data_IF_174069778254
#
_entry.id   IF_174069778254
#
_cell.length_a   1.000
_cell.length_b   1.000
_cell.length_c   1.000
_cell.angle_alpha   90.00
_cell.angle_beta   90.00
_cell.angle_gamma   90.00
#
_symmetry.space_group_name_H-M   'P 1'
#
loop_
_entity.id
_entity.type
_entity.pdbx_description
1 polymer ?
#
# COMPACT_ATOMS: atom_id res chain seq x y z
N UNK A 1 83.91 -9.04 -58.00
CA UNK A 1 82.92 -8.68 -57.35
C UNK A 1 81.62 -10.07 -56.67
N UNK A 2 81.95 -10.73 -55.64
CA UNK A 2 81.37 -11.66 -54.90
C UNK A 2 80.88 -11.46 -54.05
N UNK A 3 79.09 -11.16 -54.14
CA UNK A 3 78.40 -11.10 -52.81
C UNK A 3 78.15 -12.27 -51.87
N UNK A 4 78.30 -12.83 -50.69
CA UNK A 4 77.79 -13.35 -49.74
C UNK A 4 76.51 -13.36 -49.97
N UNK A 5 75.34 -14.54 -49.86
CA UNK A 5 74.25 -15.22 -49.96
C UNK A 5 74.13 -15.48 -48.47
N UNK A 6 73.92 -14.59 -47.07
CA UNK A 6 73.74 -15.60 -45.94
C UNK A 6 72.27 -16.61 -46.00
N UNK A 7 72.24 -17.56 -45.69
CA UNK A 7 71.29 -18.39 -45.50
C UNK A 7 70.01 -17.55 -44.00
N UNK A 8 68.42 -17.84 -44.23
CA UNK A 8 67.36 -17.45 -42.99
C UNK A 8 67.59 -18.58 -42.03
N UNK A 9 67.86 -18.18 -41.11
CA UNK A 9 67.91 -18.62 -39.83
C UNK A 9 66.39 -19.45 -39.83
N UNK A 10 65.79 -20.06 -39.12
CA UNK A 10 64.33 -20.69 -38.83
C UNK A 10 63.73 -19.95 -37.89
N UNK A 11 62.69 -19.24 -37.57
CA UNK A 11 61.95 -18.65 -36.88
C UNK A 11 61.37 -19.52 -35.55
N UNK A 12 61.69 -19.89 -34.33
CA UNK A 12 61.31 -20.13 -33.39
C UNK A 12 59.87 -20.01 -32.82
N UNK A 13 58.88 -20.02 -33.14
CA UNK A 13 57.30 -20.32 -32.99
C UNK A 13 57.63 -20.61 -31.16
N UNK A 14 57.58 -19.65 -30.56
CA UNK A 14 57.09 -20.00 -28.84
C UNK A 14 55.47 -20.23 -29.10
N UNK A 15 55.68 -21.23 -28.03
CA UNK A 15 54.00 -21.54 -28.05
C UNK A 15 53.41 -20.97 -27.03
N UNK A 16 52.40 -20.51 -26.86
CA UNK A 16 52.24 -19.86 -25.77
C UNK A 16 51.58 -20.95 -24.48
N UNK A 17 52.05 -20.83 -23.61
CA UNK A 17 51.46 -21.75 -22.55
C UNK A 17 50.01 -21.40 -21.95
N UNK A 18 49.20 -22.27 -22.10
CA UNK A 18 47.48 -22.44 -21.68
C UNK A 18 47.56 -22.11 -20.46
N UNK A 19 46.84 -21.57 -19.77
CA UNK A 19 46.33 -21.50 -18.77
C UNK A 19 45.35 -22.69 -18.10
N UNK A 20 45.67 -23.08 -17.06
CA UNK A 20 45.14 -24.44 -16.37
C UNK A 20 43.66 -24.13 -15.72
N UNK A 21 43.10 -25.08 -16.04
CA UNK A 21 41.30 -25.02 -16.19
C UNK A 21 40.74 -24.71 -14.41
N UNK A 22 40.26 -24.35 -14.63
CA UNK A 22 39.67 -24.01 -12.67
C UNK A 22 38.78 -25.62 -12.28
N UNK A 23 38.82 -25.41 -11.05
CA UNK A 23 38.29 -26.91 -10.79
C UNK A 23 36.78 -26.98 -11.21
N UNK A 24 36.64 -28.17 -11.72
CA UNK A 24 35.76 -29.26 -11.75
C UNK A 24 34.23 -28.58 -11.43
N UNK A 25 33.06 -28.30 -12.09
CA UNK A 25 31.77 -28.40 -11.55
C UNK A 25 31.53 -29.70 -10.80
N UNK A 26 31.33 -29.70 -9.10
CA UNK A 26 30.82 -30.57 -8.48
C UNK A 26 29.63 -31.69 -9.29
N UNK A 27 29.74 -32.91 -9.00
CA UNK A 27 28.55 -33.47 -9.51
C UNK A 27 27.17 -33.55 -9.20
N UNK A 28 26.30 -33.81 -10.18
CA UNK A 28 24.52 -33.26 -9.03
C UNK A 28 24.33 -34.10 -8.03
N UNK A 29 25.29 -35.35 -7.55
CA UNK A 29 25.15 -36.64 -6.20
C UNK A 29 25.86 -36.32 -5.57
N UNK A 30 26.85 -35.41 -5.69
CA UNK A 30 28.11 -34.84 -4.48
C UNK A 30 27.13 -33.44 -3.63
N UNK A 31 25.85 -33.45 -4.11
CA UNK A 31 24.85 -32.21 -3.55
C UNK A 31 24.12 -33.00 -2.71
N UNK A 32 24.54 -33.83 -2.33
CA UNK A 32 23.13 -34.84 -1.09
C UNK A 32 23.64 -34.34 0.35
N UNK A 33 24.16 -32.93 0.78
CA UNK A 33 24.53 -32.81 1.97
C UNK A 33 23.72 -31.41 2.37
N UNK A 34 22.89 -31.08 1.61
CA UNK A 34 21.82 -29.98 2.21
C UNK A 34 20.49 -30.01 2.52
N UNK A 35 19.94 -31.31 2.15
CA UNK A 35 18.71 -31.23 2.13
C UNK A 35 18.02 -31.27 4.02
N UNK A 36 19.00 -31.11 4.65
CA UNK A 36 18.81 -31.05 5.98
C UNK A 36 17.57 -29.75 6.40
N UNK A 37 16.77 -30.24 6.77
CA UNK A 37 15.62 -29.65 7.68
C UNK A 37 15.07 -28.27 7.07
N UNK A 38 14.61 -28.03 5.62
CA UNK A 38 14.00 -27.20 5.43
C UNK A 38 12.93 -27.27 6.50
N UNK A 39 12.80 -26.08 7.74
CA UNK A 39 11.61 -26.49 8.51
C UNK A 39 10.58 -25.60 7.67
N UNK A 40 9.46 -26.15 8.09
CA UNK A 40 7.73 -25.77 7.60
C UNK A 40 7.91 -24.54 7.68
N UNK A 41 7.34 -23.97 6.21
CA UNK A 41 6.68 -22.29 6.54
C UNK A 41 6.39 -21.92 7.15
N UNK A 42 6.78 -21.21 8.48
CA UNK A 42 6.14 -20.52 9.89
C UNK A 42 5.09 -19.72 9.42
N UNK A 43 4.19 -19.54 9.91
CA UNK A 43 3.03 -18.37 9.57
C UNK A 43 2.85 -17.04 8.87
N UNK A 44 3.08 -16.61 8.33
CA UNK A 44 3.63 -14.85 8.16
C UNK A 44 2.66 -14.49 9.14
N UNK A 45 2.94 -14.01 10.12
CA UNK A 45 2.26 -12.96 10.69
C UNK A 45 1.95 -11.78 10.21
N UNK A 46 0.95 -11.55 9.66
CA UNK A 46 0.89 -10.47 9.32
C UNK A 46 0.86 -8.86 9.99
N UNK A 47 2.63 -8.82 9.87
CA UNK A 47 2.98 -7.35 10.52
C UNK A 47 1.69 -6.25 10.00
N UNK A 48 0.79 -5.75 10.71
CA UNK A 48 0.40 -4.66 10.60
C UNK A 48 1.00 -3.11 10.09
N UNK A 49 0.63 -2.68 8.83
CA UNK A 49 1.89 -1.09 8.99
C UNK A 49 1.70 -0.40 9.51
N UNK A 50 2.29 0.52 9.87
CA UNK A 50 2.86 1.84 11.01
C UNK A 50 0.85 2.63 10.55
N UNK A 51 1.33 2.69 9.48
CA UNK A 51 -0.01 3.91 8.68
C UNK A 51 -1.44 2.85 9.30
N UNK A 52 -1.69 1.35 9.44
CA UNK A 52 -3.00 0.91 9.42
C UNK A 52 -3.08 1.64 11.16
N UNK A 53 -2.01 1.11 11.61
CA UNK A 53 -1.96 1.25 13.33
C UNK A 53 -2.24 2.53 13.55
N UNK A 54 -1.63 3.71 12.69
CA UNK A 54 -2.31 5.08 13.08
C UNK A 54 -3.92 5.57 12.80
N UNK A 55 -4.13 4.93 11.38
CA UNK A 55 -5.46 4.91 11.28
C UNK A 55 -6.52 4.44 12.13
N UNK A 56 -6.18 3.21 13.05
CA UNK A 56 -7.00 2.74 13.86
C UNK A 56 -7.10 3.99 15.13
N UNK A 57 -5.86 4.27 15.54
CA UNK A 57 -5.34 5.27 16.43
C UNK A 57 -6.63 5.97 16.40
N UNK A 58 -6.34 6.90 14.92
CA UNK A 58 -7.09 8.19 14.50
C UNK A 58 -8.96 7.77 14.81
N UNK A 59 -9.18 6.68 14.29
CA UNK A 59 -10.72 6.42 14.16
C UNK A 59 -10.95 6.18 15.83
N UNK A 60 -10.22 5.57 17.00
CA UNK A 60 -10.79 5.46 18.01
C UNK A 60 -10.73 7.01 18.63
N UNK A 61 -9.98 7.85 18.82
CA UNK A 61 -9.98 9.02 19.42
C UNK A 61 -10.64 10.09 18.41
N UNK A 62 -11.06 10.58 17.27
CA UNK A 62 -11.73 11.41 16.79
C UNK A 62 -13.08 10.99 16.02
N UNK A 63 -12.90 9.66 15.91
CA UNK A 63 -14.71 8.99 15.39
C UNK A 63 -15.36 9.37 16.67
N UNK A 64 -16.85 9.66 15.87
CA UNK A 64 -17.75 9.78 16.62
C UNK A 64 -19.22 9.07 16.48
N UNK A 65 -19.34 7.90 17.05
CA UNK A 65 -20.68 7.28 16.76
C UNK A 65 -22.22 7.34 16.92
N UNK A 66 -23.49 7.51 16.67
CA UNK A 66 -24.13 8.09 16.89
C UNK A 66 -25.06 7.20 17.88
N UNK A 67 -25.30 7.00 18.67
CA UNK A 67 -26.12 6.30 19.73
C UNK A 67 -27.27 6.66 19.26
N UNK A 68 -27.99 5.32 19.69
CA UNK A 68 -29.59 4.81 19.46
C UNK A 68 -30.32 5.69 20.53
N UNK A 69 -31.24 6.77 20.61
CA UNK A 69 -31.49 7.19 21.58
C UNK A 69 -32.19 6.39 22.50
N UNK A 70 -32.01 5.45 23.33
CA UNK A 70 -32.47 4.79 24.49
C UNK A 70 -33.59 5.54 25.14
N UNK A 71 -34.98 5.19 24.82
CA UNK A 71 -36.28 4.89 25.29
C UNK A 71 -36.48 6.35 26.69
N UNK A 72 -35.30 6.20 27.99
CA UNK A 72 -35.14 7.31 28.67
C UNK A 72 -34.33 7.91 29.30
N UNK A 73 -33.60 8.59 27.60
CA UNK A 73 -32.41 9.51 28.08
C UNK A 73 -33.25 10.54 27.54
N UNK A 74 -32.96 11.89 28.86
CA UNK A 74 -33.75 13.27 29.22
C UNK A 74 -33.14 14.28 27.92
N UNK A 75 -33.81 15.13 28.03
CA UNK A 75 -33.58 16.48 27.10
C UNK A 75 -32.56 16.73 26.28
N UNK A 76 -31.35 16.23 26.82
CA UNK A 76 -30.33 17.06 26.62
C UNK A 76 -29.55 16.70 24.82
N UNK A 77 -30.10 17.27 23.74
CA UNK A 77 -29.65 16.78 22.60
C UNK A 77 -27.87 16.87 22.03
N UNK A 78 -27.31 17.20 23.74
CA UNK A 78 -25.61 16.73 23.33
C UNK A 78 -25.28 14.97 23.61
N UNK A 79 -25.81 14.22 24.21
CA UNK A 79 -25.58 13.18 24.23
C UNK A 79 -25.78 11.57 23.06
N UNK A 80 -26.01 12.36 22.18
CA UNK A 80 -25.93 11.75 20.56
C UNK A 80 -24.99 11.05 19.92
N UNK A 81 -23.88 11.53 20.67
CA UNK A 81 -22.29 10.99 19.89
C UNK A 81 -21.28 10.53 21.04
N UNK A 82 -21.12 9.14 20.99
CA UNK A 82 -20.44 8.40 21.43
C UNK A 82 -18.92 8.22 20.79
N UNK A 83 -17.67 8.03 21.58
CA UNK A 83 -16.44 7.33 20.99
C UNK A 83 -16.82 5.91 20.65
N UNK A 84 -16.30 5.58 19.66
CA UNK A 84 -16.08 4.50 18.75
C UNK A 84 -15.99 3.61 19.62
N UNK A 85 -15.70 1.97 19.79
CA UNK A 85 -15.66 0.86 20.69
C UNK A 85 -14.74 0.45 19.65
N UNK A 86 -13.83 -0.76 20.75
CA UNK A 86 -12.12 -1.76 19.40
C UNK A 86 -13.24 -2.35 19.13
N UNK A 87 -14.06 -3.02 19.55
CA UNK A 87 -15.04 -4.17 18.71
C UNK A 87 -15.50 -3.63 17.86
N UNK A 88 -16.04 -2.06 17.64
CA UNK A 88 -16.85 -1.43 15.86
C UNK A 88 -15.16 -1.03 14.96
N UNK A 89 -13.77 -0.77 15.74
CA UNK A 89 -13.07 -0.57 15.13
C UNK A 89 -12.20 -2.18 14.67
N UNK A 90 -12.45 -3.01 15.22
CA UNK A 90 -12.32 -4.43 14.79
C UNK A 90 -13.10 -4.87 13.70
N UNK A 91 -14.28 -4.79 13.42
CA UNK A 91 -15.07 -5.32 12.34
C UNK A 91 -14.97 -4.74 10.89
N UNK A 92 -14.70 -2.84 11.56
CA UNK A 92 -14.53 -1.90 10.48
C UNK A 92 -13.07 -1.72 9.59
N UNK A 93 -12.08 -2.59 10.31
CA UNK A 93 -10.60 -2.45 9.77
C UNK A 93 -10.39 -4.19 9.73
N UNK A 94 -11.02 -4.89 10.15
CA UNK A 94 -10.61 -6.70 9.92
C UNK A 94 -9.31 -6.82 10.88
N UNK A 95 -9.35 -6.04 11.97
CA UNK A 95 -8.18 -6.27 13.00
C UNK A 95 -8.44 -7.03 14.22
N UNK A 96 -8.02 -8.14 14.86
CA UNK A 96 -8.41 -8.64 15.94
C UNK A 96 -8.35 -8.02 16.77
N UNK A 97 -9.51 -7.70 17.91
CA UNK A 97 -8.96 -6.45 19.44
C UNK A 97 -8.12 -6.80 19.96
N UNK A 98 -7.79 -7.66 19.85
CA UNK A 98 -6.56 -8.10 20.78
C UNK A 98 -5.33 -7.14 20.58
N UNK A 99 -5.00 -6.98 18.89
CA UNK A 99 -3.94 -6.05 18.41
C UNK A 99 -4.10 -4.63 18.33
N UNK A 100 -5.47 -4.67 18.35
CA UNK A 100 -5.95 -3.06 18.74
C UNK A 100 -5.79 -2.72 20.01
N UNK A 101 -5.80 -3.60 20.98
CA UNK A 101 -5.72 -2.91 22.39
C UNK A 101 -4.52 -2.94 22.75
N UNK A 102 -3.20 -3.81 21.76
CA UNK A 102 -1.76 -3.95 22.44
C UNK A 102 -1.43 -2.14 21.06
N UNK A 103 -2.22 -1.67 20.35
CA UNK A 103 -1.72 -0.64 19.66
C UNK A 103 -2.08 0.78 20.65
N UNK A 104 -3.26 0.42 21.09
CA UNK A 104 -3.26 1.80 22.10
C UNK A 104 -2.62 1.41 23.06
N UNK A 105 -2.20 0.29 23.54
CA UNK A 105 -1.01 0.50 25.22
C UNK A 105 0.55 0.99 24.30
N UNK A 106 0.50 0.72 23.23
CA UNK A 106 1.82 0.86 22.51
C UNK A 106 1.85 2.07 21.65
N UNK A 107 0.48 3.08 21.96
CA UNK A 107 0.47 4.33 20.88
C UNK A 107 1.82 5.16 21.11
N UNK A 108 2.05 5.49 21.93
CA UNK A 108 3.40 6.74 22.18
C UNK A 108 4.37 6.00 21.58
N UNK A 109 4.95 4.96 21.82
CA UNK A 109 6.08 4.13 20.76
C UNK A 109 5.53 3.91 18.90
N UNK A 110 4.40 3.11 18.84
CA UNK A 110 3.98 3.99 17.84
C UNK A 110 4.25 5.24 17.06
N UNK A 111 3.98 6.39 17.91
CA UNK A 111 3.90 7.92 17.11
C UNK A 111 5.30 8.32 17.02
N UNK A 112 6.30 7.98 17.68
CA UNK A 112 7.81 8.17 17.33
C UNK A 112 8.32 9.58 16.85
N UNK A 113 7.25 10.44 17.05
CA UNK A 113 7.65 11.59 16.70
C UNK A 113 6.54 12.53 17.60
N UNK A 114 7.02 13.09 18.87
CA UNK A 114 6.64 13.56 20.05
C UNK A 114 5.17 13.93 20.39
N UNK A 115 4.34 13.34 20.83
CA UNK A 115 3.42 14.40 21.85
C UNK A 115 2.62 15.62 20.89
N UNK A 116 2.23 15.27 20.06
CA UNK A 116 0.87 16.22 18.92
C UNK A 116 0.57 15.83 17.61
N UNK A 117 0.78 14.98 16.96
CA UNK A 117 1.12 14.71 15.46
C UNK A 117 -0.41 14.25 14.91
N UNK A 118 -1.01 13.59 16.10
CA UNK A 118 -2.86 13.37 15.83
C UNK A 118 -3.73 14.37 15.69
N UNK A 119 -3.70 15.49 16.89
CA UNK A 119 -4.14 16.46 17.03
C UNK A 119 -4.32 17.81 15.82
N UNK A 120 -3.73 17.45 15.00
CA UNK A 120 -3.29 18.92 13.78
C UNK A 120 -3.86 18.38 12.64
N UNK A 121 -4.75 17.16 12.87
CA UNK A 121 -5.30 15.93 11.63
C UNK A 121 -7.45 15.86 11.78
N UNK A 122 -7.70 16.22 13.23
CA UNK A 122 -8.72 15.84 13.23
C UNK A 122 -9.43 17.02 14.30
N UNK A 123 -9.10 17.75 14.54
CA UNK A 123 -9.89 18.53 15.94
C UNK A 123 -9.27 20.18 15.39
N UNK A 124 -10.10 20.19 14.32
CA UNK A 124 -10.64 21.66 14.17
C UNK A 124 -12.07 21.61 14.19
N UNK A 125 -12.53 22.55 15.48
CA UNK A 125 -14.04 22.86 15.31
C UNK A 125 -13.99 24.11 14.28
N UNK A 126 -12.64 24.38 13.71
CA UNK A 126 -12.76 25.50 12.87
C UNK A 126 -12.69 25.26 11.66
N UNK A 127 -13.49 25.45 10.59
CA UNK A 127 -13.40 25.28 9.17
C UNK A 127 -12.14 24.89 8.30
N UNK A 128 -10.87 24.53 8.81
CA UNK A 128 -9.61 24.22 8.36
C UNK A 128 -9.48 22.76 7.74
N UNK A 129 -10.36 22.36 6.79
CA UNK A 129 -10.44 21.06 5.97
C UNK A 129 -9.17 21.24 5.39
N UNK A 130 -7.78 20.45 6.20
CA UNK A 130 -6.89 19.53 5.11
C UNK A 130 -6.42 20.45 4.14
N UNK A 131 -5.80 21.70 4.50
CA UNK A 131 -5.02 22.21 3.39
C UNK A 131 -3.41 21.88 3.35
N UNK A 132 -3.61 21.10 2.39
CA UNK A 132 -1.70 20.50 1.88
C UNK A 132 -1.27 22.27 1.51
N UNK A 133 -0.41 22.21 2.03
CA UNK A 133 0.47 23.39 1.22
C UNK A 133 0.87 23.61 0.00
N UNK A 134 0.78 24.88 -0.82
CA UNK A 134 0.51 24.93 -2.52
C UNK A 134 1.85 23.94 -2.55
N UNK A 135 3.07 23.82 -2.37
CA UNK A 135 4.28 23.28 -2.43
C UNK A 135 3.92 21.72 -2.56
N UNK A 136 3.44 20.68 -1.67
CA UNK A 136 2.39 19.79 -1.56
C UNK A 136 2.21 19.52 -2.64
N UNK A 137 0.98 20.32 -3.03
CA UNK A 137 0.12 19.96 -4.47
C UNK A 137 0.30 20.40 -5.67
N UNK A 138 1.61 21.03 -5.72
CA UNK A 138 2.67 21.27 -6.67
C UNK A 138 3.29 20.14 -6.69
N UNK A 139 4.33 20.04 -6.07
CA UNK A 139 5.07 18.56 -6.17
C UNK A 139 4.10 17.47 -6.39
N UNK A 140 2.69 17.38 -5.94
CA UNK A 140 2.38 16.01 -6.17
C UNK A 140 2.03 16.04 -7.82
N UNK A 141 1.44 16.94 -8.12
CA UNK A 141 1.37 17.58 -9.73
C UNK A 141 1.96 17.07 -10.69
N UNK A 142 3.54 17.92 -10.33
CA UNK A 142 4.70 17.49 -11.06
C UNK A 142 4.89 16.15 -11.16
N UNK A 143 5.00 15.37 -10.34
CA UNK A 143 5.19 13.32 -9.69
C UNK A 143 4.61 12.94 -10.38
N UNK A 144 3.23 13.22 -10.22
CA UNK A 144 2.19 12.43 -11.26
C UNK A 144 2.30 12.97 -12.68
N UNK A 145 2.65 14.05 -13.10
CA UNK A 145 2.55 14.90 -14.75
C UNK A 145 1.02 14.79 -14.90
N UNK A 146 0.22 15.02 -14.14
CA UNK A 146 -1.14 16.09 -13.74
C UNK A 146 -0.71 17.22 -13.96
N UNK A 147 -1.26 18.50 -15.02
CA UNK A 147 -1.72 19.24 -15.37
C UNK A 147 -2.67 19.75 -14.63
N UNK A 148 -2.68 20.82 -13.88
CA UNK A 148 -3.81 21.68 -14.04
C UNK A 148 -4.68 22.21 -15.40
N UNK A 149 -5.14 21.21 -16.59
CA UNK A 149 -5.40 21.98 -17.15
C UNK A 149 -7.21 22.24 -16.53
N UNK A 150 -7.81 24.08 -16.29
CA UNK A 150 -8.77 24.36 -16.16
C UNK A 150 -10.09 24.24 -17.19
N UNK A 151 -10.98 23.33 -16.77
CA UNK A 151 -11.72 22.31 -17.99
C UNK A 151 -12.64 23.65 -18.16
N UNK A 152 -12.55 24.44 -19.00
CA UNK A 152 -13.43 25.67 -19.08
C UNK A 152 -14.63 25.29 -19.55
N UNK A 153 -15.78 25.54 -18.80
CA UNK A 153 -17.08 24.77 -19.53
C UNK A 153 -17.78 25.39 -20.43
N UNK A 154 -17.01 24.00 -21.17
CA UNK A 154 -17.66 23.88 -22.69
C UNK A 154 -18.00 22.55 -22.57
N UNK A 155 -19.12 22.68 -21.51
CA UNK A 155 -19.88 20.97 -21.73
C UNK A 155 -20.38 21.13 -23.52
N UNK A 156 -19.77 20.23 -24.25
CA UNK A 156 -19.97 20.09 -25.08
C UNK A 156 -21.17 19.06 -25.41
N UNK A 157 -22.31 19.68 -25.91
CA UNK A 157 -23.69 19.12 -25.64
C UNK A 157 -23.49 17.70 -25.89
N UNK A 158 -24.02 16.98 -24.99
CA UNK A 158 -23.66 15.37 -24.95
C UNK A 158 -24.56 15.11 -26.20
N UNK A 159 -24.11 14.56 -26.97
CA UNK A 159 -25.00 13.80 -28.48
C UNK A 159 -25.66 13.29 -27.94
N UNK A 160 -27.26 12.92 -28.22
CA UNK A 160 -28.33 12.46 -27.85
C UNK A 160 -27.89 10.68 -27.56
N UNK A 161 -27.37 10.52 -28.56
CA UNK A 161 -26.47 9.21 -28.41
C UNK A 161 -25.79 8.30 -27.47
N UNK A 162 -25.18 9.00 -27.11
CA UNK A 162 -24.19 8.76 -25.91
C UNK A 162 -25.23 8.69 -25.02
N UNK A 163 -26.49 9.46 -24.26
CA UNK A 163 -27.37 9.70 -23.11
C UNK A 163 -27.35 8.02 -22.99
N UNK A 164 -27.96 7.07 -24.29
CA UNK A 164 -28.36 5.63 -24.32
C UNK A 164 -27.36 4.91 -23.91
N UNK A 165 -25.49 4.99 -24.21
CA UNK A 165 -24.49 4.38 -23.50
C UNK A 165 -24.77 4.47 -22.05
N UNK A 166 -24.53 5.78 -21.62
CA UNK A 166 -24.70 6.08 -20.07
C UNK A 166 -25.33 5.35 -19.71
N UNK A 167 -26.44 5.60 -20.28
CA UNK A 167 -27.69 4.84 -19.05
C UNK A 167 -27.66 3.38 -19.24
N UNK A 168 -27.31 2.70 -20.48
CA UNK A 168 -27.10 0.81 -20.63
C UNK A 168 -25.95 0.70 -19.66
N UNK A 169 -25.05 1.55 -19.09
CA UNK A 169 -23.76 1.60 -18.60
C UNK A 169 -24.29 1.43 -17.26
N UNK A 170 -24.85 2.40 -17.02
CA UNK A 170 -25.29 2.64 -15.12
C UNK A 170 -26.58 1.28 -15.00
N UNK A 171 -27.25 0.99 -16.11
CA UNK A 171 -28.17 -0.33 -15.36
C UNK A 171 -27.33 -1.41 -15.51
N UNK A 172 -26.33 -1.40 -16.54
CA UNK A 172 -25.30 -3.03 -16.47
C UNK A 172 -24.57 -2.90 -15.33
N UNK A 173 -24.42 -1.69 -14.65
CA UNK A 173 -23.59 -1.66 -13.26
C UNK A 173 -24.45 -2.12 -12.15
N UNK A 174 -25.71 -1.83 -12.12
CA UNK A 174 -26.87 -2.17 -11.34
C UNK A 174 -27.06 -3.01 -10.97
N UNK A 175 -26.98 -3.93 -12.32
CA UNK A 175 -27.21 -5.30 -11.76
C UNK A 175 -26.29 -6.39 -11.78
N UNK A 176 -25.17 -6.04 -11.76
CA UNK A 176 -23.86 -6.66 -10.72
C UNK A 176 -23.40 -6.31 -9.80
N UNK A 177 -24.34 -5.12 -9.40
CA UNK A 177 -24.04 -4.60 -7.81
C UNK A 177 -25.09 -4.86 -6.87
N UNK A 178 -25.98 -5.79 -7.41
CA UNK A 178 -26.53 -6.22 -6.66
C UNK A 178 -26.66 -7.89 -6.04
N UNK A 179 -26.44 -7.98 -4.71
CA UNK A 179 -25.80 -9.42 -3.84
C UNK A 179 -26.87 -10.28 -4.54
N UNK A 180 -26.45 -11.79 -4.85
CA UNK A 180 -27.52 -12.87 -4.86
C UNK A 180 -28.25 -12.66 -3.63
N UNK A 181 -29.38 -13.17 -3.89
CA UNK A 181 -30.96 -12.91 -2.43
C UNK A 181 -30.23 -14.40 -1.69
N UNK A 182 -29.87 -15.28 -1.96
CA UNK A 182 -29.15 -16.51 -1.90
C UNK A 182 -28.39 -16.43 -0.39
N UNK A 183 -27.76 -15.23 -0.38
CA UNK A 183 -26.58 -15.54 0.66
C UNK A 183 -27.03 -14.34 1.71
N UNK A 184 -28.25 -14.04 1.86
CA UNK A 184 -28.95 -13.43 2.97
C UNK A 184 -29.29 -14.14 4.25
N UNK A 185 -28.54 -14.11 4.93
CA UNK A 185 -29.57 -15.03 6.18
C UNK A 185 -30.64 -14.48 6.96
N UNK A 186 -31.71 -15.63 7.03
CA UNK A 186 -33.22 -14.74 7.63
C UNK A 186 -32.99 -14.95 8.70
#
# INVERSE_FOLDING_TARGET
MTIPTTPPQPNKIERKKEKKRGPKPKRLYEHHSHAAKIKPPKRQEKAWSQAQKIWVLTFLFHHQVPTTPTIHSSNNSADLLRPPTQIEASKLFGIPQRTISECVKNKEKIEGLGNGTYTNLCTSKNKSIFKFSNGWFEGFLGRYKISLRTITKKAQKILEDYKKLVINWLRFNRRNSQPDPITAPG
#
